data_IF_506934649924
#
_entry.id   IF_506934649924
#
_cell.length_a   1.000
_cell.length_b   1.000
_cell.length_c   1.000
_cell.angle_alpha   90.00
_cell.angle_beta   90.00
_cell.angle_gamma   90.00
#
_symmetry.space_group_name_H-M   'P 1'
#
loop_
_entity.id
_entity.type
_entity.pdbx_description
1 polymer ?
#
# COMPACT_ATOMS: atom_id res chain seq x y z
N UNK A 1 23.57 17.74 -36.09
CA UNK A 1 22.37 18.65 -35.35
C UNK A 1 22.41 19.12 -36.47
N UNK A 2 20.65 19.14 -37.07
CA UNK A 2 19.69 19.64 -38.06
C UNK A 2 19.73 20.74 -38.47
N UNK A 3 20.00 21.64 -37.42
CA UNK A 3 20.22 23.16 -37.24
C UNK A 3 18.56 23.71 -36.98
N UNK A 4 17.76 22.45 -36.65
CA UNK A 4 16.50 23.11 -36.48
C UNK A 4 15.93 23.65 -35.06
N UNK A 5 15.23 24.16 -34.59
CA UNK A 5 14.63 24.73 -33.22
C UNK A 5 14.25 23.71 -32.68
N UNK A 6 14.66 23.32 -31.30
CA UNK A 6 13.84 22.70 -30.37
C UNK A 6 12.46 23.36 -30.69
N UNK A 7 11.11 22.69 -30.47
CA UNK A 7 9.79 22.87 -30.01
C UNK A 7 9.21 21.77 -29.74
N UNK A 8 8.56 22.42 -28.64
CA UNK A 8 7.64 21.83 -27.79
C UNK A 8 8.18 20.60 -27.02
N UNK A 9 9.51 20.21 -26.97
CA UNK A 9 10.36 19.12 -26.28
C UNK A 9 11.23 20.01 -25.58
N UNK A 10 12.26 18.69 -24.97
CA UNK A 10 13.24 18.97 -23.91
C UNK A 10 14.62 18.49 -25.04
N UNK A 11 14.89 19.76 -24.72
CA UNK A 11 16.56 19.57 -25.68
C UNK A 11 17.89 19.51 -24.56
N UNK A 12 18.91 18.25 -24.93
CA UNK A 12 20.03 18.38 -24.52
C UNK A 12 20.82 19.66 -24.83
N UNK A 13 21.15 20.64 -24.04
CA UNK A 13 21.96 21.49 -24.99
C UNK A 13 23.60 22.02 -23.63
N UNK A 14 24.61 21.64 -24.63
CA UNK A 14 26.10 22.47 -23.91
C UNK A 14 26.05 23.42 -24.27
N UNK A 15 25.67 24.67 -23.47
CA UNK A 15 25.96 26.20 -23.21
C UNK A 15 26.81 26.63 -21.92
N UNK A 16 27.54 27.58 -22.23
CA UNK A 16 27.73 28.65 -20.90
C UNK A 16 27.29 29.59 -20.55
N UNK A 17 25.63 30.07 -21.43
CA UNK A 17 24.47 30.99 -21.37
C UNK A 17 23.69 30.85 -20.64
N UNK A 18 23.63 29.51 -19.90
CA UNK A 18 22.47 29.27 -19.04
C UNK A 18 22.75 27.95 -17.95
N UNK A 19 22.45 27.85 -16.66
CA UNK A 19 22.97 26.79 -15.84
C UNK A 19 24.22 25.76 -16.25
N UNK A 20 24.54 25.97 -17.49
CA UNK A 20 25.31 24.96 -17.95
C UNK A 20 25.02 23.89 -18.78
N UNK A 21 25.53 22.61 -19.05
CA UNK A 21 25.23 21.76 -19.81
C UNK A 21 23.86 21.10 -18.88
N UNK A 22 23.06 20.60 -19.95
CA UNK A 22 21.79 20.16 -19.72
C UNK A 22 20.33 19.68 -19.87
N UNK A 23 19.89 19.55 -19.95
CA UNK A 23 18.35 19.30 -20.34
C UNK A 23 17.63 20.56 -20.51
N UNK A 24 17.20 21.40 -21.13
CA UNK A 24 16.12 22.31 -21.28
C UNK A 24 14.73 22.21 -22.01
N UNK A 25 14.02 23.04 -21.79
CA UNK A 25 12.34 22.72 -22.18
C UNK A 25 12.38 24.19 -23.62
N UNK A 26 11.70 23.90 -24.21
CA UNK A 26 11.39 24.85 -25.30
C UNK A 26 10.16 25.13 -25.63
N UNK A 27 9.27 26.11 -25.59
CA UNK A 27 7.77 25.79 -25.92
C UNK A 27 7.56 25.77 -27.38
N UNK A 28 6.22 26.32 -27.94
CA UNK A 28 5.50 26.24 -29.13
C UNK A 28 6.40 27.54 -30.10
N UNK A 29 6.87 28.17 -29.37
CA UNK A 29 7.65 29.21 -30.13
C UNK A 29 9.40 29.09 -30.21
N UNK A 30 9.51 28.04 -29.72
CA UNK A 30 10.73 27.63 -29.83
C UNK A 30 11.78 28.02 -28.97
N UNK A 31 10.70 28.93 -27.85
CA UNK A 31 12.02 29.78 -26.55
C UNK A 31 11.97 29.22 -25.43
N UNK A 32 13.12 28.95 -25.09
CA UNK A 32 13.18 28.35 -23.76
C UNK A 32 12.22 29.21 -22.51
N UNK A 33 11.62 27.82 -21.92
CA UNK A 33 11.11 27.77 -20.88
C UNK A 33 11.36 28.00 -20.04
N UNK A 34 11.41 29.03 -19.09
CA UNK A 34 12.07 29.07 -17.92
C UNK A 34 11.24 28.37 -16.45
N UNK A 35 10.19 28.50 -16.54
CA UNK A 35 8.82 27.80 -15.63
C UNK A 35 7.81 27.41 -16.41
N UNK A 36 7.42 26.22 -16.53
CA UNK A 36 6.28 25.26 -16.83
C UNK A 36 6.76 24.30 -17.32
N UNK A 37 5.36 23.38 -17.48
CA UNK A 37 5.41 21.97 -18.17
C UNK A 37 5.49 22.34 -19.49
N UNK A 38 6.27 20.71 -19.60
CA UNK A 38 6.52 20.67 -21.34
C UNK A 38 5.70 19.37 -21.75
N UNK A 39 5.29 19.06 -22.47
CA UNK A 39 4.61 17.75 -22.92
C UNK A 39 5.03 17.38 -23.70
N UNK A 40 6.12 16.62 -24.57
CA UNK A 40 6.92 16.05 -25.36
C UNK A 40 6.67 14.43 -25.90
N UNK A 41 7.25 14.06 -26.67
CA UNK A 41 6.75 12.87 -27.63
C UNK A 41 7.67 11.53 -26.23
N UNK A 42 8.44 11.91 -25.67
CA UNK A 42 9.00 10.96 -25.03
C UNK A 42 8.32 11.57 -23.35
N UNK A 43 7.64 11.76 -23.00
CA UNK A 43 7.02 12.51 -22.10
C UNK A 43 6.68 13.79 -21.41
N UNK A 44 6.33 14.03 -20.27
CA UNK A 44 6.36 14.76 -19.54
C UNK A 44 7.17 15.53 -18.39
N UNK A 45 7.34 17.12 -18.54
CA UNK A 45 8.37 17.04 -17.37
C UNK A 45 7.92 18.59 -17.07
N UNK A 46 8.45 19.41 -15.79
CA UNK A 46 8.33 20.52 -15.70
C UNK A 46 9.97 21.52 -15.00
N UNK A 47 9.71 21.99 -15.32
CA UNK A 47 11.12 23.29 -15.06
C UNK A 47 11.15 24.17 -14.25
N UNK A 48 11.72 24.52 -13.55
CA UNK A 48 12.16 25.70 -12.68
C UNK A 48 13.58 26.77 -12.78
N UNK A 49 13.23 27.78 -13.69
CA UNK A 49 14.28 28.48 -13.69
C UNK A 49 15.14 28.00 -14.63
N UNK A 50 14.79 26.86 -15.38
CA UNK A 50 15.48 26.34 -16.93
C UNK A 50 15.58 24.94 -16.34
N UNK A 51 15.90 24.81 -14.86
CA UNK A 51 16.32 23.29 -14.27
C UNK A 51 15.22 22.60 -14.67
N UNK A 52 15.37 21.08 -14.87
CA UNK A 52 13.84 20.03 -14.92
C UNK A 52 13.93 19.73 -13.51
N UNK A 53 12.36 19.35 -13.10
CA UNK A 53 12.53 18.99 -11.87
C UNK A 53 12.47 17.93 -11.75
N UNK A 54 12.61 17.40 -10.39
CA UNK A 54 13.01 15.55 -9.98
C UNK A 54 12.22 15.12 -8.73
N UNK A 55 11.95 14.17 -9.01
CA UNK A 55 12.12 13.81 -6.95
C UNK A 55 10.17 14.16 -7.53
N UNK A 56 9.84 14.04 -6.10
CA UNK A 56 8.56 15.21 -5.20
C UNK A 56 8.28 16.27 -5.45
N UNK A 57 7.62 16.96 -6.17
CA UNK A 57 7.91 18.82 -6.23
C UNK A 57 6.20 19.07 -6.00
N UNK A 58 6.03 19.99 -5.05
CA UNK A 58 5.16 20.75 -5.12
C UNK A 58 5.22 22.11 -6.08
N UNK A 59 3.86 21.65 -6.37
CA UNK A 59 3.84 23.13 -7.76
C UNK A 59 2.25 24.11 -7.96
N UNK A 60 2.41 25.15 -7.57
CA UNK A 60 1.12 25.60 -7.05
C UNK A 60 0.59 24.84 -5.37
N UNK A 61 -0.60 24.49 -5.95
CA UNK A 61 -1.37 23.77 -4.91
C UNK A 61 -1.25 22.46 -4.92
N UNK A 62 -0.90 21.94 -6.10
CA UNK A 62 -0.88 20.12 -6.47
C UNK A 62 0.46 19.81 -6.18
N UNK A 63 0.69 18.46 -5.78
CA UNK A 63 1.91 17.94 -5.60
C UNK A 63 2.06 16.49 -7.37
N UNK A 64 3.31 16.39 -7.47
CA UNK A 64 3.87 15.77 -8.67
C UNK A 64 4.74 15.18 -8.74
N UNK A 65 4.98 13.90 -9.32
CA UNK A 65 6.05 13.09 -9.06
C UNK A 65 6.93 12.96 -10.17
N UNK A 66 8.27 13.19 -10.05
CA UNK A 66 9.06 12.92 -11.36
C UNK A 66 10.01 12.28 -10.72
N UNK A 67 10.57 11.15 -12.24
CA UNK A 67 11.81 10.34 -12.06
C UNK A 67 13.39 11.07 -11.53
N UNK A 68 13.93 10.65 -10.72
CA UNK A 68 14.92 11.40 -10.10
C UNK A 68 16.07 10.98 -11.21
N UNK A 69 16.11 10.35 -12.04
CA UNK A 69 17.22 10.11 -13.27
C UNK A 69 16.89 10.96 -14.30
N UNK A 70 15.49 10.88 -14.73
CA UNK A 70 15.24 11.62 -16.07
C UNK A 70 14.66 12.64 -15.74
N UNK A 71 13.82 12.99 -15.05
CA UNK A 71 12.65 14.10 -14.63
C UNK A 71 11.17 13.58 -15.32
N UNK A 72 11.03 12.61 -16.00
CA UNK A 72 9.87 12.36 -16.73
C UNK A 72 9.09 12.39 -15.44
N UNK A 73 7.48 13.06 -15.43
CA UNK A 73 6.63 12.99 -14.28
C UNK A 73 5.80 11.59 -14.51
N UNK A 74 5.57 11.14 -13.30
CA UNK A 74 4.89 10.09 -13.35
C UNK A 74 3.30 10.41 -13.70
N UNK A 75 2.27 9.62 -13.97
CA UNK A 75 1.10 9.93 -14.50
C UNK A 75 0.38 8.19 -14.17
N UNK A 76 -1.17 8.11 -13.87
CA UNK A 76 -1.65 7.42 -14.07
C UNK A 76 -1.11 6.06 -13.30
N UNK A 77 -0.61 6.23 -12.43
CA UNK A 77 0.26 5.35 -11.53
C UNK A 77 -0.09 5.55 -10.00
N UNK A 78 0.06 4.44 -9.36
CA UNK A 78 0.83 4.10 -8.03
C UNK A 78 2.30 4.33 -8.01
N UNK A 79 2.63 5.27 -7.03
CA UNK A 79 3.67 5.39 -6.77
C UNK A 79 4.66 5.76 -5.25
N UNK A 80 5.68 5.27 -4.61
CA UNK A 80 6.21 5.57 -3.72
C UNK A 80 6.55 7.23 -3.26
N UNK A 81 6.30 7.83 -2.62
CA UNK A 81 6.50 8.93 -2.24
C UNK A 81 7.55 8.74 -1.25
N UNK A 82 8.98 9.65 -1.00
CA UNK A 82 9.52 9.10 0.26
C UNK A 82 9.36 10.67 1.10
N UNK A 83 10.20 10.37 2.81
CA UNK A 83 10.06 11.40 3.54
C UNK A 83 10.07 13.01 2.59
N UNK A 84 9.71 13.88 2.88
CA UNK A 84 9.58 15.25 2.16
C UNK A 84 9.49 16.37 3.23
N UNK A 85 9.72 17.46 2.34
CA UNK A 85 9.20 18.65 2.92
C UNK A 85 8.08 19.34 2.95
N UNK A 86 6.97 18.60 3.11
CA UNK A 86 5.55 19.30 2.44
C UNK A 86 4.68 18.63 3.47
N UNK A 87 5.44 18.16 4.57
CA UNK A 87 4.24 16.94 5.55
C UNK A 87 3.29 16.14 4.74
N UNK A 88 3.70 15.70 3.67
CA UNK A 88 2.94 14.17 3.02
C UNK A 88 3.54 13.21 3.34
N UNK A 89 2.75 12.27 4.16
CA UNK A 89 3.07 10.87 4.35
C UNK A 89 3.94 10.10 3.82
N UNK A 90 4.91 9.71 4.19
CA UNK A 90 5.41 8.57 3.04
C UNK A 90 4.47 7.35 2.60
N UNK A 91 4.81 7.21 1.63
CA UNK A 91 3.82 5.98 0.83
C UNK A 91 3.38 5.76 -0.66
N UNK A 92 2.71 4.89 -0.45
CA UNK A 92 2.27 4.57 -2.09
C UNK A 92 0.79 5.84 -2.05
N UNK A 93 1.27 6.75 -3.30
CA UNK A 93 0.05 7.99 -4.01
C UNK A 93 -0.04 7.24 -5.16
N UNK A 94 -1.58 7.51 -5.82
CA UNK A 94 -2.01 7.71 -6.72
C UNK A 94 -1.57 9.48 -7.41
N UNK A 95 -1.06 9.19 -8.47
CA UNK A 95 -1.10 10.48 -9.82
C UNK A 95 -1.61 10.06 -10.93
N UNK A 96 -2.81 11.53 -10.86
CA UNK A 96 -3.81 11.03 -11.90
C UNK A 96 -3.06 11.10 -13.42
N UNK A 97 -4.33 11.44 -14.26
CA UNK A 97 -4.01 11.82 -15.95
C UNK A 97 -3.13 12.70 -15.78
N UNK A 98 -3.11 13.94 -15.43
CA UNK A 98 -2.70 15.28 -15.44
C UNK A 98 -1.01 15.24 -14.31
N UNK A 99 -1.14 14.11 -13.88
CA UNK A 99 0.34 13.58 -13.07
C UNK A 99 -0.02 14.34 -11.25
N UNK A 100 -0.74 15.24 -11.42
CA UNK A 100 -1.25 15.20 -10.02
C UNK A 100 -1.92 14.38 -9.10
N UNK A 101 -1.02 14.50 -7.74
CA UNK A 101 -1.24 13.45 -6.80
C UNK A 101 -2.70 13.28 -6.23
N UNK A 102 -3.63 12.23 -5.99
CA UNK A 102 -4.59 12.03 -5.66
C UNK A 102 -4.51 11.88 -4.01
N UNK A 103 -5.35 13.23 -3.41
CA UNK A 103 -5.23 13.24 -1.93
C UNK A 103 -6.72 13.20 -1.54
N UNK A 104 -6.73 11.32 -1.22
CA UNK A 104 -8.17 11.15 -0.80
C UNK A 104 -8.90 12.18 0.33
N UNK A 105 -10.37 12.34 0.14
CA UNK A 105 -10.89 12.77 1.23
C UNK A 105 -12.01 11.63 1.76
N UNK A 106 -10.96 11.15 2.84
CA UNK A 106 -11.42 10.25 3.32
C UNK A 106 -12.55 10.38 4.42
N UNK A 107 -13.35 11.72 4.53
CA UNK A 107 -14.55 12.04 5.63
C UNK A 107 -15.56 12.40 4.67
N UNK A 108 -15.58 12.91 3.19
CA UNK A 108 -16.57 12.93 2.74
C UNK A 108 -16.77 12.23 1.16
N UNK A 109 -15.33 11.90 0.58
CA UNK A 109 -15.24 11.18 -0.42
C UNK A 109 -16.17 9.73 -0.53
N UNK A 110 -16.57 9.52 -1.97
CA UNK A 110 -17.73 8.41 -2.28
C UNK A 110 -16.72 7.11 -2.00
N UNK A 111 -17.02 6.67 -0.83
CA UNK A 111 -15.57 5.11 -0.81
C UNK A 111 -16.35 4.01 -1.63
N UNK A 112 -16.03 3.06 -1.73
CA UNK A 112 -17.17 1.83 -2.53
C UNK A 112 -15.51 0.65 -2.22
N UNK A 113 -16.14 -0.68 -2.40
CA UNK A 113 -15.23 -1.65 -3.17
C UNK A 113 -15.48 -2.15 -4.39
N UNK A 114 -14.93 -2.18 -5.19
CA UNK A 114 -14.80 -2.43 -6.49
C UNK A 114 -13.99 -3.74 -6.60
N UNK A 115 -14.84 -4.38 -8.21
CA UNK A 115 -14.03 -6.08 -7.95
C UNK A 115 -13.49 -5.81 -9.65
N UNK A 116 -12.45 -6.01 -9.99
CA UNK A 116 -11.70 -6.09 -11.12
C UNK A 116 -10.89 -7.63 -11.44
N UNK A 117 -11.20 -8.23 -12.64
CA UNK A 117 -10.42 -9.22 -12.52
C UNK A 117 -10.35 -10.63 -11.77
N UNK A 118 -11.53 -10.33 -10.77
CA UNK A 118 -11.74 -11.25 -9.75
C UNK A 118 -10.81 -10.80 -8.39
N UNK A 119 -10.36 -9.42 -8.50
CA UNK A 119 -9.59 -9.15 -7.13
C UNK A 119 -10.69 -7.46 -7.03
N UNK A 120 -10.22 -7.47 -5.33
CA UNK A 120 -10.85 -6.62 -4.63
C UNK A 120 -10.16 -5.10 -4.31
N UNK A 121 -10.79 -3.91 -4.90
CA UNK A 121 -10.26 -2.52 -4.02
C UNK A 121 -10.87 -1.90 -3.74
N UNK A 122 -10.71 -1.07 -3.10
CA UNK A 122 -10.89 -0.35 -1.85
C UNK A 122 -10.77 1.56 -2.93
N UNK A 123 -11.98 1.98 -3.21
CA UNK A 123 -11.52 3.30 -3.82
C UNK A 123 -12.70 4.29 -3.27
N UNK A 124 -12.04 5.45 -3.16
CA UNK A 124 -12.46 6.90 -3.10
C UNK A 124 -12.40 7.54 -3.92
N UNK A 125 -13.64 7.88 -4.28
CA UNK A 125 -14.12 8.84 -5.62
C UNK A 125 -13.66 8.40 -7.31
N UNK A 126 -13.58 6.96 -7.26
CA UNK A 126 -13.45 5.99 -8.03
C UNK A 126 -12.04 6.01 -8.18
N UNK A 127 -10.82 6.28 -7.61
CA UNK A 127 -9.30 5.74 -6.99
C UNK A 127 -8.89 4.99 -6.72
N UNK A 128 -8.54 3.78 -7.05
CA UNK A 128 -8.00 2.85 -5.86
C UNK A 128 -7.25 3.20 -5.08
N UNK A 129 -7.44 3.11 -3.54
CA UNK A 129 -6.31 3.08 -2.42
C UNK A 129 -4.89 1.65 -2.47
N UNK A 130 -4.05 2.35 -2.07
CA UNK A 130 -3.42 1.31 -1.69
C UNK A 130 -2.21 1.32 -0.23
N UNK A 131 -1.85 0.59 0.13
CA UNK A 131 -1.22 0.34 1.66
C UNK A 131 -2.01 1.42 2.43
N UNK A 132 -3.24 1.13 2.95
CA UNK A 132 -3.86 1.57 4.37
C UNK A 132 -4.61 0.52 4.28
N UNK A 133 -5.13 1.22 5.55
CA UNK A 133 -6.66 0.50 6.62
C UNK A 133 -7.56 1.66 6.12
N UNK A 134 -8.84 1.54 5.26
CA UNK A 134 -9.77 1.87 4.93
C UNK A 134 -11.04 1.35 6.01
N UNK A 135 -11.64 2.79 6.59
CA UNK A 135 -13.19 2.33 6.84
C UNK A 135 -14.51 2.13 5.89
N UNK A 136 -15.48 1.73 5.56
CA UNK A 136 -16.77 1.82 5.15
C UNK A 136 -17.41 0.99 5.73
N UNK A 137 -18.46 1.74 6.37
CA UNK A 137 -19.58 1.31 7.02
C UNK A 137 -19.53 0.45 7.86
N UNK A 138 -18.64 1.10 8.79
CA UNK A 138 -18.06 0.20 10.27
C UNK A 138 -17.17 -1.12 9.89
N UNK A 139 -17.04 -1.43 8.66
CA UNK A 139 -16.16 -2.74 8.56
C UNK A 139 -14.30 -2.00 8.01
N UNK A 140 -13.51 -2.50 8.14
CA UNK A 140 -12.23 -2.23 8.05
C UNK A 140 -11.84 -2.90 6.59
N UNK A 141 -10.63 -2.95 5.82
CA UNK A 141 -10.50 -3.07 4.84
C UNK A 141 -8.64 -2.41 4.41
N UNK A 142 -8.19 -3.67 4.08
CA UNK A 142 -6.80 -3.09 4.10
C UNK A 142 -6.52 -3.63 2.21
N UNK A 143 -6.05 -2.20 1.74
CA UNK A 143 -5.45 -2.37 0.63
C UNK A 143 -4.07 -2.66 0.64
N UNK A 144 -3.13 -3.61 -0.09
CA UNK A 144 -2.43 -3.76 -0.39
C UNK A 144 -1.43 -3.05 -0.99
N UNK A 145 0.00 -2.68 -0.97
CA UNK A 145 0.71 -2.10 -2.05
C UNK A 145 0.08 -2.13 -3.56
N UNK A 146 -0.20 -3.52 -3.75
CA UNK A 146 -0.64 -3.54 -5.48
C UNK A 146 -2.21 -2.78 -5.46
N UNK A 147 -2.25 -2.25 -4.59
CA UNK A 147 -3.89 -1.44 -4.26
C UNK A 147 -5.09 -2.70 -4.16
N UNK A 148 -4.93 -4.02 -4.00
CA UNK A 148 -5.45 -5.44 -3.96
C UNK A 148 -6.11 -5.56 -2.14
N UNK A 149 -7.03 -5.64 -2.41
CA UNK A 149 -7.72 -5.72 -0.78
C UNK A 149 -6.79 -7.69 -0.24
N UNK A 150 -6.65 -7.24 0.79
CA UNK A 150 -5.83 -8.73 1.89
C UNK A 150 -7.70 -9.16 1.76
N UNK A 151 -7.64 -10.54 1.38
CA UNK A 151 -8.43 -11.49 1.21
C UNK A 151 -8.13 -12.78 1.55
N UNK A 152 -9.06 -13.52 2.30
CA UNK A 152 -8.46 -14.46 2.68
C UNK A 152 -7.09 -15.18 3.60
N UNK A 153 -7.14 -13.94 4.11
CA UNK A 153 -5.10 -13.93 4.22
C UNK A 153 -4.58 -12.66 5.93
N UNK A 154 -4.04 -12.93 6.41
CA UNK A 154 -3.12 -12.28 7.38
C UNK A 154 -2.63 -11.17 6.60
N UNK A 155 -2.56 -9.77 7.30
CA UNK A 155 -1.94 -8.97 6.64
C UNK A 155 -1.05 -8.30 7.64
N UNK A 156 0.16 -7.88 7.53
CA UNK A 156 0.55 -7.03 8.98
C UNK A 156 0.30 -5.55 8.47
N UNK A 157 -0.63 -4.17 9.41
CA UNK A 157 -0.87 -3.13 9.08
C UNK A 157 -0.40 -2.26 10.10
N UNK A 158 0.07 -1.39 9.69
CA UNK A 158 0.60 -0.12 10.49
C UNK A 158 -0.75 1.03 10.43
N UNK A 159 -1.23 1.14 11.70
CA UNK A 159 -2.71 1.72 12.22
C UNK A 159 -2.79 2.24 13.24
N UNK A 160 -3.50 3.86 13.13
CA UNK A 160 -4.30 3.99 14.19
C UNK A 160 -5.39 4.16 14.68
N UNK A 161 -6.32 2.96 13.46
CA UNK A 161 -7.58 3.19 13.71
C UNK A 161 -7.74 1.77 14.28
N UNK A 162 -6.76 1.11 14.84
CA UNK A 162 -7.25 -0.42 15.14
C UNK A 162 -6.34 -0.49 17.01
N UNK A 163 -6.47 -1.91 17.43
CA UNK A 163 -5.39 -1.68 18.05
C UNK A 163 -3.79 -1.48 18.19
N UNK A 164 -3.10 -1.12 17.32
CA UNK A 164 -2.10 -0.34 16.96
C UNK A 164 -1.63 -1.47 15.31
N UNK A 165 -0.34 -1.17 14.97
CA UNK A 165 0.25 -2.08 14.61
C UNK A 165 0.61 -3.56 14.76
N UNK A 166 0.20 -4.28 13.91
CA UNK A 166 0.17 -5.91 13.94
C UNK A 166 -0.32 -6.74 12.87
N UNK A 167 -0.61 -7.90 13.22
CA UNK A 167 -1.15 -8.58 11.91
C UNK A 167 -2.58 -8.82 12.10
N UNK A 168 -3.08 -8.87 11.50
CA UNK A 168 -4.68 -8.59 11.18
C UNK A 168 -5.14 -9.79 9.99
N UNK A 169 -6.16 -10.24 10.48
CA UNK A 169 -6.99 -11.30 9.54
C UNK A 169 -8.37 -10.40 8.82
N UNK A 170 -8.10 -11.02 7.40
CA UNK A 170 -9.60 -10.66 6.27
C UNK A 170 -10.10 -11.69 5.80
N UNK A 171 -10.99 -11.84 5.89
CA UNK A 171 -12.14 -12.72 5.40
C UNK A 171 -12.24 -12.52 3.75
N UNK A 172 -13.08 -13.32 3.15
CA UNK A 172 -13.25 -13.68 1.78
C UNK A 172 -13.63 -12.22 1.06
N UNK A 173 -13.87 -11.28 1.84
CA UNK A 173 -15.19 -10.33 1.22
C UNK A 173 -14.00 -9.05 1.89
N UNK A 174 -12.87 -9.64 1.76
CA UNK A 174 -11.75 -8.56 2.23
C UNK A 174 -12.15 -7.70 3.69
N UNK A 175 -13.19 -7.83 4.19
CA UNK A 175 -13.61 -7.23 5.89
C UNK A 175 -12.30 -8.03 7.07
N UNK A 176 -12.04 -7.03 7.60
CA UNK A 176 -11.47 -7.48 8.86
C UNK A 176 -12.36 -8.62 9.77
N UNK A 177 -11.22 -8.94 10.19
CA UNK A 177 -11.83 -10.79 10.80
C UNK A 177 -11.39 -9.97 12.65
N UNK A 178 -12.76 -9.40 12.96
CA UNK A 178 -12.87 -9.23 14.44
C UNK A 178 -12.41 -10.52 15.07
N UNK A 179 -13.62 -11.70 14.76
CA UNK A 179 -13.04 -12.82 15.91
C UNK A 179 -13.95 -13.99 14.82
N UNK A 180 -12.50 -15.06 14.94
CA UNK A 180 -12.97 -16.43 13.92
C UNK A 180 -11.32 -16.92 13.43
N UNK A 181 -11.71 -17.69 12.85
CA UNK A 181 -10.10 -18.73 11.95
C UNK A 181 -9.64 -17.85 10.29
N UNK A 182 -8.80 -18.05 9.79
CA UNK A 182 -8.54 -17.71 8.86
C UNK A 182 -7.51 -18.55 8.68
N UNK A 183 -7.55 -19.04 7.19
CA UNK A 183 -7.24 -20.23 6.47
C UNK A 183 -6.25 -19.74 4.96
N UNK A 184 -5.21 -18.94 5.51
CA UNK A 184 -4.38 -18.42 4.15
C UNK A 184 -3.23 -19.53 3.70
N UNK A 185 -2.32 -19.28 2.46
CA UNK A 185 -1.61 -19.71 2.09
C UNK A 185 -0.55 -20.31 2.84
N UNK A 186 -0.24 -19.26 3.90
CA UNK A 186 0.96 -19.66 5.04
C UNK A 186 0.94 -20.26 6.38
N UNK A 187 -0.50 -20.50 6.24
CA UNK A 187 -0.79 -21.04 7.65
C UNK A 187 -2.29 -20.83 8.21
N UNK A 188 -2.36 -21.43 9.30
CA UNK A 188 -4.35 -21.14 9.72
C UNK A 188 -4.17 -20.53 11.49
N UNK A 189 -4.80 -19.70 11.30
CA UNK A 189 -4.64 -18.50 12.60
C UNK A 189 -5.99 -18.72 13.16
N UNK A 190 -5.97 -18.00 14.18
CA UNK A 190 -7.35 -17.39 14.97
C UNK A 190 -7.20 -15.79 15.77
N UNK A 191 -8.26 -15.04 15.30
CA UNK A 191 -7.96 -13.76 16.32
C UNK A 191 -9.26 -13.56 17.09
N UNK A 192 -8.77 -13.11 17.87
CA UNK A 192 -10.05 -12.59 18.97
C UNK A 192 -9.73 -11.27 18.72
N UNK A 193 -11.33 -10.16 18.80
CA UNK A 193 -11.00 -8.30 19.06
C UNK A 193 -9.88 -8.54 17.80
N UNK A 194 -9.86 -9.10 16.57
CA UNK A 194 -8.80 -8.35 15.82
C UNK A 194 -7.41 -8.60 16.28
N UNK A 195 -7.29 -9.13 17.57
CA UNK A 195 -5.87 -10.25 17.38
C UNK A 195 -5.16 -11.40 17.65
N UNK A 196 -4.10 -11.57 17.13
CA UNK A 196 -3.74 -13.04 16.33
C UNK A 196 -3.63 -13.95 18.18
N UNK A 197 -4.65 -14.51 17.95
CA UNK A 197 -4.41 -15.98 18.71
C UNK A 197 -2.68 -16.33 18.97
N UNK A 198 -2.45 -16.86 20.52
CA UNK A 198 -1.18 -17.30 20.25
C UNK A 198 -0.81 -18.64 21.62
N UNK A 199 -0.54 -19.42 21.89
CA UNK A 199 0.01 -20.18 22.78
C UNK A 199 -1.43 -21.54 22.92
N UNK A 200 -1.81 -22.02 24.15
CA UNK A 200 -2.57 -22.66 23.99
C UNK A 200 -4.37 -22.08 24.68
N UNK A 201 -4.88 -22.18 23.72
CA UNK A 201 -6.31 -21.64 23.55
C UNK A 201 -7.39 -22.28 23.56
N UNK A 202 -8.26 -22.03 24.30
CA UNK A 202 -10.06 -22.55 24.34
C UNK A 202 -10.79 -21.83 23.23
N UNK A 203 -11.75 -22.66 22.38
CA UNK A 203 -12.34 -21.88 21.52
C UNK A 203 -13.57 -22.31 21.27
N UNK A 204 -14.70 -22.22 22.12
CA UNK A 204 -15.85 -22.67 22.03
C UNK A 204 -15.62 -23.79 23.18
N UNK A 205 -15.51 -25.33 22.78
CA UNK A 205 -15.60 -26.32 23.81
C UNK A 205 -14.07 -27.29 23.11
N UNK A 206 -13.41 -26.68 22.03
CA UNK A 206 -12.30 -27.27 21.24
C UNK A 206 -11.09 -26.45 22.17
N UNK A 207 -9.92 -27.65 22.01
CA UNK A 207 -9.14 -26.55 22.57
C UNK A 207 -7.79 -26.85 21.19
N UNK A 208 -7.19 -25.42 21.38
CA UNK A 208 -5.71 -25.04 19.94
C UNK A 208 -4.68 -24.90 20.45
N UNK A 209 -3.86 -25.35 19.91
CA UNK A 209 -2.18 -24.90 20.09
C UNK A 209 -2.00 -23.58 18.45
N UNK A 210 -1.66 -22.83 19.09
CA UNK A 210 -0.92 -21.60 18.23
C UNK A 210 0.60 -21.59 18.81
N UNK A 211 1.28 -21.02 17.29
CA UNK A 211 2.81 -20.88 17.88
C UNK A 211 2.84 -19.13 18.29
N UNK A 212 3.82 -19.26 19.56
CA UNK A 212 3.75 -18.24 20.48
C UNK A 212 4.27 -17.34 19.83
N UNK A 213 5.60 -16.82 18.59
CA UNK A 213 5.86 -16.23 17.95
C UNK A 213 4.60 -15.93 16.64
N UNK A 214 4.28 -16.83 15.54
CA UNK A 214 3.78 -16.63 14.46
C UNK A 214 2.55 -16.43 14.77
N UNK A 215 1.84 -17.00 15.95
CA UNK A 215 0.55 -17.71 15.86
C UNK A 215 -0.29 -18.48 15.08
N UNK A 216 0.66 -19.11 14.31
CA UNK A 216 0.17 -20.11 12.83
C UNK A 216 -0.09 -21.40 14.03
N UNK A 217 -1.59 -22.13 13.98
CA UNK A 217 -2.67 -23.44 14.06
C UNK A 217 -1.11 -24.23 14.43
N UNK A 218 -0.98 -24.80 14.95
CA UNK A 218 -0.80 -26.37 14.89
C UNK A 218 -1.53 -27.67 14.33
N UNK A 219 -1.38 -28.29 13.37
CA UNK A 219 -2.54 -29.16 12.73
C UNK A 219 -1.26 -31.06 12.72
N UNK A 220 -2.31 -31.51 12.87
CA UNK A 220 -1.57 -33.02 12.77
C UNK A 220 -0.07 -33.03 13.15
N UNK A 221 0.11 -32.90 14.55
CA UNK A 221 0.79 -32.96 15.11
C UNK A 221 0.92 -33.11 16.31
N UNK A 222 1.92 -33.95 17.15
CA UNK A 222 2.17 -33.73 18.43
C UNK A 222 2.93 -32.47 19.38
N UNK A 223 2.08 -32.55 20.02
CA UNK A 223 2.44 -31.22 21.05
C UNK A 223 2.48 -31.03 22.53
N UNK A 224 3.77 -30.48 22.85
CA UNK A 224 3.72 -30.40 24.22
C UNK A 224 3.07 -29.12 24.91
N UNK A 225 2.18 -29.39 25.42
CA UNK A 225 1.32 -28.07 26.29
C UNK A 225 1.31 -28.56 27.70
N UNK A 226 2.23 -26.98 28.36
CA UNK A 226 2.09 -26.70 29.67
C UNK A 226 0.66 -27.14 30.52
N UNK A 227 1.01 -27.43 31.87
CA UNK A 227 -0.52 -27.18 32.64
C UNK A 227 -0.66 -26.10 32.81
N UNK A 228 -2.11 -26.01 32.67
CA UNK A 228 -2.95 -24.38 32.19
C UNK A 228 -4.44 -24.23 33.21
N UNK A 229 -4.52 -22.91 33.27
CA UNK A 229 -5.85 -22.63 33.93
C UNK A 229 -7.24 -23.32 33.36
N UNK A 230 -7.35 -23.72 31.89
CA UNK A 230 -8.58 -24.87 31.51
C UNK A 230 -8.21 -26.14 32.40
N UNK A 231 -7.40 -26.35 33.40
CA UNK A 231 -7.18 -27.73 33.81
C UNK A 231 -6.57 -28.73 33.15
N UNK A 232 -6.17 -28.44 31.99
CA UNK A 232 -4.94 -29.55 30.88
C UNK A 232 -4.18 -29.59 32.14
N UNK A 233 -3.49 -30.86 32.43
CA UNK A 233 -2.54 -31.16 32.69
C UNK A 233 -1.28 -31.17 31.66
N UNK A 234 0.06 -30.93 32.15
CA UNK A 234 1.02 -30.65 31.19
C UNK A 234 1.30 -31.89 30.40
N UNK A 235 1.65 -32.20 29.39
CA UNK A 235 1.94 -33.66 28.23
C UNK A 235 2.17 -33.11 27.04
N UNK A 236 2.48 -34.53 26.10
CA UNK A 236 2.34 -34.16 25.02
C UNK A 236 0.98 -34.51 24.15
N UNK A 237 0.21 -33.97 23.55
CA UNK A 237 -1.33 -33.82 23.30
C UNK A 237 -1.50 -34.22 21.83
N UNK A 238 -1.70 -34.68 20.60
CA UNK A 238 -2.00 -34.92 19.41
C UNK A 238 -3.18 -33.47 19.04
N UNK A 239 -3.11 -32.56 18.10
CA UNK A 239 -3.75 -31.72 17.51
C UNK A 239 -4.19 -32.63 16.21
N UNK A 240 -5.32 -32.14 15.51
CA UNK A 240 -5.89 -33.40 14.25
C UNK A 240 -5.50 -32.24 12.89
N UNK A 241 -5.87 -32.43 12.22
CA UNK A 241 -6.36 -32.09 10.32
C UNK A 241 -7.14 -30.66 10.91
N UNK A 242 -7.85 -30.56 11.97
CA UNK A 242 -8.42 -29.50 11.89
C UNK A 242 -8.11 -28.50 13.19
N UNK A 243 -6.96 -28.86 13.22
CA UNK A 243 -6.16 -28.29 14.53
C UNK A 243 -6.75 -28.35 16.21
N UNK A 244 -7.55 -29.24 16.42
CA UNK A 244 -8.55 -29.38 17.59
C UNK A 244 -7.65 -30.50 18.74
N UNK A 245 -7.43 -30.29 19.67
CA UNK A 245 -6.73 -31.04 20.71
C UNK A 245 -7.28 -32.49 20.91
N UNK A 246 -6.88 -33.48 20.83
CA UNK A 246 -7.66 -34.69 20.19
C UNK A 246 -7.85 -35.18 22.03
N UNK A 247 -9.51 -35.64 22.06
CA UNK A 247 -9.76 -36.55 23.48
C UNK A 247 -8.35 -37.33 24.12
N UNK A 248 -8.11 -37.12 25.08
CA UNK A 248 -7.37 -38.20 25.43
C UNK A 248 -8.07 -39.43 26.38
#
# INVERSE_FOLDING_TARGET
YSGELAVNESAYAETTLLSGNGWYGFGADGKLIKTGFISGGDGNYYYTNGVRAKGFTKIGDDYYLFNAGSGKMYKDANMWVPANDYDVEPGMHYFDADGKMFVPDLEHGVKKITEENGKLYFTIDGVKMANGLYELDGEYYFAQYSGELAVNKSAYVETTLLSGNGWYGFGADGKLIRTGFISGGDGNYYYTNGVRAKGFTKIGDDYYLFNAGSGKMYKNANMWVGANSYGIAGGIYYFGADGKMAAQ
#
